data_IF_075545747621
#
_entry.id   IF_075545747621
#
_cell.length_a   1.000
_cell.length_b   1.000
_cell.length_c   1.000
_cell.angle_alpha   90.00
_cell.angle_beta   90.00
_cell.angle_gamma   90.00
#
_symmetry.space_group_name_H-M   'P 1'
#
loop_
_entity.id
_entity.type
_entity.pdbx_description
1 polymer ?
#
# COMPACT_ATOMS: atom_id res chain seq x y z
N UNK A 1 -7.92 1.13 -20.06
CA UNK A 1 -6.68 1.44 -18.81
C UNK A 1 -7.76 0.94 -17.54
N UNK A 2 -7.44 0.12 -17.10
CA UNK A 2 -7.60 0.53 -15.35
C UNK A 2 -8.39 1.95 -14.90
N UNK A 3 -8.97 2.61 -14.31
CA UNK A 3 -9.26 3.59 -14.07
C UNK A 3 -8.65 2.95 -12.71
N UNK A 4 -7.49 3.81 -11.89
CA UNK A 4 -7.46 3.79 -10.27
C UNK A 4 -8.41 4.24 -9.18
N UNK A 5 -9.32 3.23 -8.72
CA UNK A 5 -10.16 3.20 -7.74
C UNK A 5 -10.04 4.16 -6.77
N UNK A 6 -10.95 4.79 -7.12
CA UNK A 6 -11.02 6.29 -6.19
C UNK A 6 -10.03 7.26 -6.37
N UNK A 7 -9.34 7.40 -7.51
CA UNK A 7 -8.03 8.32 -7.81
C UNK A 7 -6.78 8.24 -7.30
N UNK A 8 -6.70 7.27 -6.57
CA UNK A 8 -5.51 6.92 -5.46
C UNK A 8 -4.54 6.44 -6.74
N UNK A 9 -3.23 7.85 -6.97
CA UNK A 9 -2.42 7.23 -7.99
C UNK A 9 -1.32 6.47 -6.58
N UNK A 10 -0.37 5.21 -7.23
CA UNK A 10 0.50 4.84 -6.35
C UNK A 10 1.90 4.94 -7.48
N UNK A 11 1.66 5.66 -8.63
CA UNK A 11 3.17 5.98 -9.83
C UNK A 11 4.23 6.12 -9.19
N UNK A 12 3.84 7.36 -8.23
CA UNK A 12 5.44 8.21 -8.23
C UNK A 12 5.77 8.05 -6.81
N UNK A 13 6.90 8.13 -6.07
CA UNK A 13 7.39 8.30 -4.21
C UNK A 13 6.81 9.34 -4.29
N UNK A 14 6.19 10.14 -4.19
CA UNK A 14 5.30 11.54 -3.61
C UNK A 14 4.01 10.48 -2.82
N UNK A 15 3.31 10.04 -4.28
CA UNK A 15 2.12 9.73 -4.55
C UNK A 15 1.87 8.51 -3.34
N UNK A 16 2.67 8.03 -3.14
CA UNK A 16 2.76 6.45 -2.23
C UNK A 16 2.98 7.17 -0.67
N UNK A 17 3.57 8.64 -0.17
CA UNK A 17 3.96 8.51 1.17
C UNK A 17 2.73 9.28 0.98
N UNK A 18 2.01 10.33 0.35
CA UNK A 18 0.93 10.45 0.48
C UNK A 18 -0.51 10.40 1.25
N UNK A 19 -0.32 8.85 0.04
CA UNK A 19 -1.89 7.83 0.47
C UNK A 19 -0.87 6.41 1.76
N UNK A 20 0.35 7.05 2.30
CA UNK A 20 1.07 5.57 3.02
C UNK A 20 -0.01 5.37 4.20
N UNK A 21 -0.61 6.09 5.05
CA UNK A 21 -1.96 5.44 5.62
C UNK A 21 -2.94 4.37 5.25
N UNK A 22 -3.29 5.16 3.99
CA UNK A 22 -4.38 4.36 3.30
C UNK A 22 -3.93 3.26 2.93
N UNK A 23 -2.68 3.30 2.32
CA UNK A 23 -1.77 1.58 1.69
C UNK A 23 -1.86 0.89 3.34
N UNK A 24 -1.29 1.12 4.09
CA UNK A 24 -1.38 0.46 5.30
C UNK A 24 -2.68 0.30 6.08
N UNK A 25 -3.66 0.51 6.16
CA UNK A 25 -5.08 0.62 6.29
C UNK A 25 -5.31 -0.38 5.58
N UNK A 26 -5.39 -0.94 4.30
CA UNK A 26 -5.65 -1.57 3.26
C UNK A 26 -4.77 -2.82 2.85
N UNK A 27 -3.30 -2.66 2.91
CA UNK A 27 -2.47 -3.71 2.75
C UNK A 27 -2.01 -4.23 4.10
N UNK A 28 -1.71 -3.94 4.88
CA UNK A 28 -1.84 -4.25 6.02
C UNK A 28 -2.73 -4.86 7.50
N UNK A 29 -3.75 -3.92 7.36
CA UNK A 29 -4.79 -4.13 8.52
C UNK A 29 -6.23 -5.24 7.95
N UNK A 30 -6.78 -4.39 7.10
CA UNK A 30 -7.87 -5.00 6.34
C UNK A 30 -7.11 -5.94 5.12
N UNK A 31 -6.01 -5.98 5.01
CA UNK A 31 -5.92 -7.40 3.78
C UNK A 31 -5.99 -7.29 2.17
N UNK A 32 -7.11 -6.10 1.78
CA UNK A 32 -7.86 -5.92 0.88
C UNK A 32 -6.89 -5.88 0.09
N UNK A 33 -6.14 -5.01 0.02
CA UNK A 33 -5.04 -4.99 -1.07
C UNK A 33 -3.94 -6.12 -1.50
N UNK A 34 -3.43 -5.96 -2.50
CA UNK A 34 -4.68 -6.42 -3.75
C UNK A 34 -5.82 -6.78 -3.88
N UNK A 35 -6.96 -6.23 -4.47
CA UNK A 35 -7.91 -6.97 -4.42
C UNK A 35 -8.01 -8.37 -4.69
N UNK A 36 -8.56 -9.46 -3.91
CA UNK A 36 -8.60 -10.87 -4.28
C UNK A 36 -7.14 -11.49 -3.90
N UNK A 37 -6.21 -10.25 -3.59
CA UNK A 37 -4.70 -10.80 -3.37
C UNK A 37 -4.23 -11.14 -5.19
N UNK A 38 -4.43 -10.36 -5.95
CA UNK A 38 -4.43 -10.99 -7.43
C UNK A 38 -2.76 -11.29 -7.65
N UNK A 39 -2.11 -10.43 -6.49
CA UNK A 39 -0.39 -10.02 -6.83
C UNK A 39 0.38 -11.98 -5.99
N UNK A 40 -0.78 -12.16 -5.28
CA UNK A 40 -0.40 -13.42 -4.10
C UNK A 40 0.39 -12.77 -3.55
N UNK A 41 0.49 -11.87 -2.68
CA UNK A 41 1.31 -10.73 -1.59
C UNK A 41 1.06 -11.72 -0.23
N UNK A 42 2.55 -12.23 0.58
CA UNK A 42 2.29 -12.96 1.43
C UNK A 42 1.99 -12.06 2.83
N UNK A 43 1.81 -12.43 3.88
CA UNK A 43 1.51 -11.75 5.51
C UNK A 43 3.57 -11.49 5.31
N UNK A 44 3.99 -12.03 5.39
CA UNK A 44 5.68 -11.20 5.60
C UNK A 44 5.75 -10.24 4.67
N UNK A 45 5.66 -9.85 3.59
CA UNK A 45 5.82 -8.71 2.46
C UNK A 45 4.94 -7.75 3.28
N UNK A 46 3.67 -8.10 3.79
CA UNK A 46 2.45 -6.94 4.18
C UNK A 46 3.48 -6.57 5.37
N UNK A 47 3.67 -7.19 6.24
CA UNK A 47 4.63 -7.04 7.74
C UNK A 47 5.84 -5.96 7.02
N UNK A 48 6.29 -5.90 6.10
CA UNK A 48 7.52 -5.10 5.85
C UNK A 48 6.70 -3.58 5.30
N UNK A 49 5.47 -3.69 4.75
CA UNK A 49 4.91 -2.72 4.58
C UNK A 49 4.39 -1.76 5.94
N UNK A 50 4.26 -2.72 6.87
CA UNK A 50 3.70 -1.98 8.02
C UNK A 50 4.94 -1.36 9.17
N UNK A 51 6.16 -2.20 8.64
CA UNK A 51 7.61 -1.54 9.29
C UNK A 51 8.01 -0.55 8.65
N UNK A 52 7.65 -0.04 7.22
CA UNK A 52 7.60 1.19 6.50
C UNK A 52 6.77 2.10 6.88
N UNK A 53 5.75 2.07 7.20
CA UNK A 53 4.56 2.54 7.94
C UNK A 53 5.47 3.36 9.15
N UNK A 54 5.37 2.54 10.00
CA UNK A 54 5.89 2.74 11.38
C UNK A 54 7.01 3.34 11.39
N UNK A 55 8.03 3.29 10.24
CA UNK A 55 9.36 3.76 9.96
C UNK A 55 9.25 5.42 9.81
N UNK A 56 7.98 5.97 9.38
CA UNK A 56 7.35 7.14 9.20
C UNK A 56 7.21 7.32 7.69
N UNK A 57 6.93 6.24 7.00
CA UNK A 57 7.04 6.32 5.80
C UNK A 57 7.29 7.05 4.72
N UNK A 58 9.26 6.88 4.80
CA UNK A 58 10.10 7.59 4.10
C UNK A 58 10.27 7.12 2.59
N UNK A 59 10.26 7.76 1.83
CA UNK A 59 10.56 7.67 0.17
C UNK A 59 12.15 7.97 -0.03
N UNK A 60 12.75 7.51 0.46
CA UNK A 60 13.89 7.59 0.10
C UNK A 60 14.05 7.24 -1.38
#
# INVERSE_FOLDING_TARGET
>A
MPVPGKGVLLDSKEHIAQHAQQIYQQAVVQKTMPLGNMTNITDEERAILGKWFEAGAGVN
#
